data_IF_466936029753
#
_entry.id   IF_466936029753
#
_cell.length_a   1.000
_cell.length_b   1.000
_cell.length_c   1.000
_cell.angle_alpha   90.00
_cell.angle_beta   90.00
_cell.angle_gamma   90.00
#
_symmetry.space_group_name_H-M   'P 1'
#
loop_
_entity.id
_entity.type
_entity.pdbx_description
1 polymer ?
#
# COMPACT_ATOMS: atom_id res chain seq x y z
N UNK A 1 9.92 25.09 -31.16
CA UNK A 1 9.93 24.22 -32.46
C UNK A 1 11.04 25.09 -33.24
N UNK A 2 12.30 25.07 -33.60
CA UNK A 2 12.43 25.99 -34.90
C UNK A 2 12.35 25.53 -36.00
N UNK A 3 12.05 26.28 -37.13
CA UNK A 3 11.71 25.56 -38.81
C UNK A 3 12.44 24.49 -39.26
N UNK A 4 14.13 24.93 -39.20
CA UNK A 4 15.16 23.51 -39.34
C UNK A 4 14.89 22.38 -39.10
N UNK A 5 13.80 22.17 -37.17
CA UNK A 5 13.47 20.99 -36.75
C UNK A 5 12.12 20.32 -36.98
N UNK A 6 11.35 21.24 -37.71
CA UNK A 6 9.95 20.45 -38.28
C UNK A 6 10.32 20.05 -39.49
N UNK A 7 11.52 20.65 -40.44
CA UNK A 7 11.45 20.57 -41.54
C UNK A 7 12.88 18.89 -41.44
N UNK A 8 13.64 18.76 -40.67
CA UNK A 8 14.25 17.27 -40.33
C UNK A 8 13.17 16.27 -39.59
N UNK A 9 11.76 16.86 -39.06
CA UNK A 9 10.61 15.96 -38.84
C UNK A 9 10.04 15.42 -39.75
N UNK A 10 9.53 16.37 -40.75
CA UNK A 10 9.14 15.75 -41.89
C UNK A 10 10.11 15.03 -42.77
N UNK A 11 10.99 15.02 -42.87
CA UNK A 11 12.07 14.28 -43.55
C UNK A 11 11.99 13.03 -42.92
N UNK A 12 11.96 12.64 -41.49
CA UNK A 12 12.25 11.29 -40.98
C UNK A 12 11.09 10.56 -40.94
N UNK A 13 9.93 11.58 -41.40
CA UNK A 13 8.42 10.49 -40.97
C UNK A 13 8.10 9.22 -41.57
N UNK A 14 8.78 9.10 -42.95
CA UNK A 14 8.76 8.00 -43.88
C UNK A 14 9.72 7.19 -43.28
N UNK A 15 11.04 7.44 -43.27
CA UNK A 15 11.46 6.44 -42.36
C UNK A 15 11.15 5.89 -41.12
N UNK A 16 10.47 6.21 -40.05
CA UNK A 16 10.17 5.86 -39.19
C UNK A 16 8.82 5.29 -39.48
N UNK A 17 7.99 5.54 -40.33
CA UNK A 17 7.19 4.18 -40.59
C UNK A 17 7.35 2.89 -41.34
N UNK A 18 8.61 3.07 -42.08
CA UNK A 18 9.44 1.79 -42.54
C UNK A 18 10.36 1.11 -41.72
N UNK A 19 10.68 1.61 -40.23
CA UNK A 19 11.12 1.35 -39.26
C UNK A 19 10.17 0.26 -38.37
N UNK A 20 8.83 0.92 -38.13
CA UNK A 20 7.76 0.35 -37.38
C UNK A 20 7.12 -1.05 -38.38
N UNK A 21 7.24 -0.72 -39.58
CA UNK A 21 6.90 -2.27 -40.53
C UNK A 21 8.47 -3.09 -40.64
N UNK A 22 9.40 -2.68 -39.92
CA UNK A 22 10.64 -3.73 -40.51
C UNK A 22 11.43 -3.50 -41.67
N UNK A 23 10.14 -2.65 -42.53
CA UNK A 23 10.77 -2.73 -43.94
C UNK A 23 12.21 -1.70 -43.99
N UNK A 24 13.29 -2.80 -44.95
CA UNK A 24 14.82 -2.15 -45.08
C UNK A 24 15.61 -2.80 -44.43
N UNK A 25 16.99 -2.47 -44.76
CA UNK A 25 17.81 -2.75 -43.82
C UNK A 25 17.96 -1.58 -42.35
N UNK A 26 17.68 -2.05 -41.05
CA UNK A 26 17.67 -1.25 -39.97
C UNK A 26 19.03 -1.62 -39.54
N UNK A 27 19.72 -0.70 -38.36
CA UNK A 27 20.30 -0.76 -37.72
C UNK A 27 20.56 -1.52 -36.15
N UNK A 28 20.32 -2.93 -36.13
CA UNK A 28 20.23 -3.66 -34.68
C UNK A 28 21.79 -3.49 -33.60
N UNK A 29 21.27 -2.97 -32.26
CA UNK A 29 22.27 -2.64 -31.12
C UNK A 29 21.74 -3.87 -30.13
N UNK A 30 22.13 -5.45 -29.70
CA UNK A 30 21.30 -5.72 -29.05
C UNK A 30 21.71 -5.55 -27.48
N UNK A 31 23.04 -5.02 -27.25
CA UNK A 31 23.39 -4.31 -25.70
C UNK A 31 22.68 -3.11 -25.70
N UNK A 32 22.60 -2.51 -26.57
CA UNK A 32 21.53 -1.11 -26.21
C UNK A 32 20.19 -1.38 -26.14
N UNK A 33 19.24 -2.44 -27.08
CA UNK A 33 18.34 -2.57 -26.72
C UNK A 33 18.09 -3.21 -25.29
N UNK A 34 18.82 -3.75 -24.96
CA UNK A 34 18.79 -4.06 -23.21
C UNK A 34 18.84 -3.66 -22.14
N UNK A 35 19.90 -2.14 -22.60
CA UNK A 35 19.67 -1.22 -21.28
C UNK A 35 18.69 -0.22 -21.91
N UNK A 36 17.92 -0.26 -22.80
CA UNK A 36 17.01 0.65 -23.05
C UNK A 36 15.73 0.07 -22.41
N UNK A 37 15.23 -0.94 -22.99
CA UNK A 37 14.67 -2.29 -21.98
C UNK A 37 14.50 -2.09 -20.38
N UNK A 38 15.62 -2.66 -19.83
CA UNK A 38 15.91 -1.75 -18.09
C UNK A 38 15.68 0.02 -18.48
N UNK A 39 15.71 0.64 -18.71
CA UNK A 39 15.82 1.70 -18.54
C UNK A 39 14.10 2.20 -18.78
N UNK A 40 13.28 1.71 -19.37
CA UNK A 40 12.22 2.10 -19.55
C UNK A 40 11.11 1.18 -18.20
N UNK A 41 11.62 0.17 -17.62
CA UNK A 41 11.32 -0.26 -16.24
C UNK A 41 11.31 0.51 -15.92
N UNK A 42 12.98 0.85 -15.64
CA UNK A 42 13.04 1.85 -14.35
C UNK A 42 12.37 2.96 -14.12
N UNK A 43 12.11 3.58 -15.18
CA UNK A 43 11.04 4.82 -15.61
C UNK A 43 9.46 4.21 -15.15
N UNK A 44 9.15 3.67 -15.60
CA UNK A 44 8.00 2.92 -14.96
C UNK A 44 7.27 2.60 -13.59
N UNK A 45 8.57 1.96 -13.09
CA UNK A 45 8.97 1.47 -11.40
C UNK A 45 9.12 2.51 -10.54
N UNK A 46 10.11 3.79 -11.09
CA UNK A 46 10.33 5.05 -10.09
C UNK A 46 8.84 5.85 -10.46
N UNK A 47 8.23 5.83 -11.40
CA UNK A 47 6.70 6.44 -11.46
C UNK A 47 5.60 6.06 -10.77
N UNK A 48 5.75 4.60 -11.09
CA UNK A 48 4.55 3.81 -10.10
C UNK A 48 5.16 4.28 -8.46
N UNK A 49 6.25 4.10 -8.32
CA UNK A 49 6.53 4.63 -6.43
C UNK A 49 6.17 5.61 -6.16
N UNK A 50 6.05 6.87 -7.22
CA UNK A 50 6.33 8.41 -6.71
C UNK A 50 4.20 8.44 -6.10
N UNK A 51 3.88 7.55 -7.27
CA UNK A 51 2.35 7.69 -7.38
C UNK A 51 1.52 6.93 -6.83
N UNK A 52 1.94 5.81 -6.11
CA UNK A 52 1.46 5.01 -5.27
C UNK A 52 2.04 5.64 -3.81
N UNK A 53 3.20 6.07 -3.58
CA UNK A 53 3.58 6.75 -2.17
C UNK A 53 2.84 7.97 -2.08
N UNK A 54 2.30 9.10 -3.19
CA UNK A 54 1.37 10.10 -2.85
C UNK A 54 0.40 9.53 -2.56
N UNK A 55 -0.15 8.33 -3.39
CA UNK A 55 -2.09 7.75 -3.18
C UNK A 55 -1.82 7.63 -1.73
N UNK A 56 -0.59 6.51 -1.04
CA UNK A 56 -1.19 6.48 0.24
C UNK A 56 -1.14 7.63 1.27
N UNK A 57 -0.42 8.74 1.46
CA UNK A 57 -0.45 9.99 1.64
C UNK A 57 -2.19 10.53 1.73
N UNK A 58 -2.12 10.89 0.42
CA UNK A 58 -4.08 11.44 0.16
C UNK A 58 -4.96 10.55 0.71
N UNK A 59 -4.73 9.37 0.77
CA UNK A 59 -6.04 8.06 1.41
C UNK A 59 -5.99 8.51 2.86
N UNK A 60 -5.10 8.55 3.20
CA UNK A 60 -4.87 8.48 4.85
C UNK A 60 -5.62 9.93 5.31
N UNK A 61 -5.35 11.12 4.49
CA UNK A 61 -5.99 12.44 4.97
C UNK A 61 -7.28 11.86 4.05
N UNK A 62 -7.44 11.60 3.22
CA UNK A 62 -8.60 11.43 2.98
C UNK A 62 -9.91 10.54 3.30
N UNK A 63 -9.38 10.05 4.15
CA UNK A 63 -10.14 8.89 5.26
C UNK A 63 -10.44 10.19 6.40
N UNK A 64 -9.93 10.10 7.36
CA UNK A 64 -10.06 11.32 8.24
C UNK A 64 -10.84 12.38 8.21
N UNK A 65 -10.58 12.87 7.21
CA UNK A 65 -11.76 14.19 6.42
C UNK A 65 -12.91 13.58 6.17
N UNK A 66 -13.23 12.09 5.66
CA UNK A 66 -14.41 11.56 5.67
C UNK A 66 -15.19 11.22 6.64
N UNK A 67 -14.52 10.77 8.06
CA UNK A 67 -14.94 10.76 8.90
C UNK A 67 -15.17 11.95 9.46
N UNK A 68 -14.58 13.00 9.73
CA UNK A 68 -15.10 14.14 9.98
C UNK A 68 -16.73 14.38 9.42
N UNK A 69 -16.34 14.49 8.23
CA UNK A 69 -17.82 15.02 7.46
C UNK A 69 -19.37 14.01 7.63
N UNK A 70 -18.77 12.79 7.58
CA UNK A 70 -20.23 12.21 8.47
C UNK A 70 -20.35 12.70 9.47
N UNK A 71 -19.02 12.63 10.69
CA UNK A 71 -19.57 13.08 11.83
C UNK A 71 -20.66 14.38 11.58
N UNK A 72 -20.45 15.21 11.07
CA UNK A 72 -21.19 16.74 10.68
C UNK A 72 -22.36 16.36 9.88
N UNK A 73 -22.69 14.98 9.15
CA UNK A 73 -23.73 15.31 8.67
C UNK A 73 -24.75 14.58 9.43
N UNK A 74 -24.23 13.40 10.49
CA UNK A 74 -24.79 13.44 11.23
C UNK A 74 -25.49 14.13 12.02
N UNK A 75 -24.28 15.16 12.80
CA UNK A 75 -24.74 15.92 13.37
C UNK A 75 -25.88 17.24 12.93
N UNK A 76 -26.56 17.51 11.91
CA UNK A 76 -27.12 17.89 10.71
C UNK A 76 -28.36 16.93 11.31
N UNK A 77 -28.38 15.72 11.08
CA UNK A 77 -29.98 14.92 10.80
C UNK A 77 -30.09 15.16 12.54
N UNK A 78 -29.26 15.39 13.58
CA UNK A 78 -29.87 15.48 15.11
C UNK A 78 -29.99 16.72 15.54
N UNK A 79 -30.34 17.89 14.55
CA UNK A 79 -30.39 19.27 15.12
C UNK A 79 -32.46 18.96 14.41
N UNK A 80 -33.05 19.40 15.82
CA UNK A 80 -34.52 19.92 15.26
C UNK A 80 -34.65 20.79 13.84
N UNK A 81 -35.80 20.00 13.38
CA UNK A 81 -36.47 20.29 12.75
C UNK A 81 -37.35 21.72 13.00
N UNK A 82 -36.83 22.97 13.08
CA UNK A 82 -37.05 24.39 13.72
C UNK A 82 -37.61 24.87 12.69
N UNK A 83 -39.00 25.07 12.65
CA UNK A 83 -39.75 25.95 11.83
C UNK A 83 -40.44 25.71 10.72
N UNK A 84 -41.59 25.02 11.39
CA UNK A 84 -43.17 24.90 10.17
C UNK A 84 -44.35 25.45 10.90
N UNK A 85 -45.01 26.43 10.08
CA UNK A 85 -46.15 27.03 11.05
C UNK A 85 -47.27 26.01 11.30
N UNK A 86 -46.90 24.84 11.10
CA UNK A 86 -47.60 23.82 11.17
C UNK A 86 -48.28 22.78 12.13
N UNK A 87 -47.26 23.48 12.92
CA UNK A 87 -47.44 22.24 14.43
C UNK A 87 -47.60 23.51 15.25
N UNK A 88 -48.90 22.70 16.67
CA UNK A 88 -48.70 23.71 17.65
C UNK A 88 -47.99 23.33 18.82
N UNK A 89 -47.32 22.39 18.90
CA UNK A 89 -46.27 21.75 19.73
C UNK A 89 -44.85 22.01 19.80
N UNK A 90 -44.46 23.30 19.24
CA UNK A 90 -43.25 23.51 18.91
C UNK A 90 -42.70 23.75 20.03
N UNK A 91 -42.94 23.34 21.31
CA UNK A 91 -42.24 24.01 22.73
C UNK A 91 -41.73 22.57 23.05
N UNK A 92 -41.94 21.48 22.66
CA UNK A 92 -40.85 20.08 23.29
C UNK A 92 -39.12 20.31 22.13
N UNK A 93 -38.23 20.48 22.65
CA UNK A 93 -36.79 20.12 21.66
C UNK A 93 -36.73 19.01 21.22
N UNK A 94 -37.38 18.94 19.76
CA UNK A 94 -37.16 17.51 19.15
C UNK A 94 -35.62 16.70 18.83
N UNK A 95 -34.79 17.42 19.04
CA UNK A 95 -33.48 16.94 19.21
C UNK A 95 -33.01 16.12 19.57
N UNK A 96 -31.39 15.35 19.50
CA UNK A 96 -30.61 14.29 20.17
C UNK A 96 -29.85 15.24 20.59
N UNK A 97 -29.86 16.22 21.91
CA UNK A 97 -28.33 16.49 22.18
C UNK A 97 -27.11 15.81 22.62
N UNK A 98 -27.60 14.46 23.07
CA UNK A 98 -26.74 13.40 23.69
C UNK A 98 -25.54 13.49 22.57
N UNK A 99 -26.69 12.65 21.18
CA UNK A 99 -25.81 12.48 20.01
C UNK A 99 -25.32 13.32 19.22
N UNK A 100 -25.75 14.86 19.53
CA UNK A 100 -24.72 16.08 18.92
C UNK A 100 -23.86 16.17 19.82
N UNK A 101 -23.30 15.77 20.73
CA UNK A 101 -22.39 15.74 21.20
C UNK A 101 -21.89 14.46 21.64
N UNK A 102 -21.94 13.61 21.25
CA UNK A 102 -21.04 12.11 20.93
C UNK A 102 -20.28 12.80 19.37
N UNK A 103 -21.20 13.22 18.26
CA UNK A 103 -20.74 13.35 16.65
C UNK A 103 -19.13 14.27 17.33
N UNK A 104 -19.70 15.60 18.17
CA UNK A 104 -18.38 16.65 18.34
C UNK A 104 -17.74 15.93 18.69
N UNK A 105 -17.76 15.34 20.02
CA UNK A 105 -16.38 14.06 20.29
C UNK A 105 -15.97 13.84 19.44
N UNK A 106 -16.63 12.76 18.92
CA UNK A 106 -15.80 12.30 17.70
C UNK A 106 -15.03 13.14 16.79
N UNK A 107 -15.60 14.09 16.36
CA UNK A 107 -14.64 14.87 15.10
C UNK A 107 -13.50 15.43 16.05
N UNK A 108 -13.93 15.90 17.05
CA UNK A 108 -12.52 16.32 18.19
C UNK A 108 -11.61 15.29 17.87
N UNK A 109 -12.11 14.14 18.23
CA UNK A 109 -10.85 13.20 18.32
C UNK A 109 -10.04 12.64 16.94
N UNK A 110 -10.84 12.37 15.71
CA UNK A 110 -10.41 12.86 14.09
C UNK A 110 -9.11 13.67 14.17
N UNK A 111 -9.74 14.94 14.49
CA UNK A 111 -9.12 16.08 14.28
C UNK A 111 -7.70 16.07 15.11
N UNK A 112 -7.74 15.44 16.62
CA UNK A 112 -6.90 15.28 17.37
C UNK A 112 -5.34 14.62 16.75
N UNK A 113 -6.45 13.56 15.58
CA UNK A 113 -5.24 12.20 15.41
C UNK A 113 -4.96 12.56 13.59
N UNK A 114 -6.03 13.75 13.25
CA UNK A 114 -5.16 14.22 11.92
C UNK A 114 -4.03 14.75 12.29
N UNK A 115 -3.83 15.81 13.60
CA UNK A 115 -2.78 16.53 13.99
C UNK A 115 -1.43 15.74 14.30
N UNK A 116 -1.72 14.70 15.13
CA UNK A 116 -1.06 14.22 15.36
C UNK A 116 -0.01 13.28 14.40
N UNK A 117 -0.77 12.85 13.41
CA UNK A 117 -0.30 11.85 11.81
C UNK A 117 0.26 13.11 10.90
N UNK A 118 -0.18 14.53 10.86
CA UNK A 118 0.63 15.13 10.21
C UNK A 118 2.02 15.04 9.94
N UNK A 119 2.82 14.88 11.04
CA UNK A 119 4.80 15.17 10.81
C UNK A 119 4.67 14.01 10.55
N UNK A 120 4.33 12.36 10.46
CA UNK A 120 4.61 11.73 10.30
C UNK A 120 4.52 11.07 8.42
N UNK A 121 3.44 11.64 8.27
CA UNK A 121 3.00 12.01 6.61
C UNK A 121 3.48 13.14 6.03
N UNK A 122 4.28 14.13 6.68
CA UNK A 122 4.99 15.31 5.83
C UNK A 122 6.92 14.72 5.58
N UNK A 123 7.04 13.42 6.77
CA UNK A 123 8.41 12.43 6.38
C UNK A 123 8.26 11.72 5.04
N UNK A 124 6.96 11.14 4.78
CA UNK A 124 6.48 10.69 3.59
C UNK A 124 6.91 11.44 1.85
N UNK A 125 6.23 12.68 2.41
CA UNK A 125 6.18 13.27 1.29
C UNK A 125 7.97 13.95 0.81
N UNK A 126 8.46 14.21 2.03
CA UNK A 126 10.14 14.73 2.04
C UNK A 126 10.75 13.91 1.55
N UNK A 127 10.77 12.57 2.35
CA UNK A 127 11.80 11.53 2.23
C UNK A 127 11.61 10.89 1.08
N UNK A 128 10.10 10.19 0.70
CA UNK A 128 10.41 9.74 -0.16
C UNK A 128 9.29 10.13 -1.46
N UNK A 129 8.59 10.91 -1.86
CA UNK A 129 7.92 11.34 -2.96
C UNK A 129 8.57 12.41 -3.33
N UNK A 130 9.42 13.29 -2.81
CA UNK A 130 9.92 14.32 -3.27
C UNK A 130 11.31 14.01 -3.99
N UNK A 131 12.59 12.70 -3.60
CA UNK A 131 13.61 12.29 -3.54
C UNK A 131 12.55 11.53 -5.30
N UNK A 132 11.75 10.81 -5.25
CA UNK A 132 11.44 10.17 -6.63
C UNK A 132 10.98 10.60 -7.73
N UNK A 133 10.50 12.13 -7.03
CA UNK A 133 10.12 13.38 -8.52
C UNK A 133 11.55 13.58 -8.69
N UNK A 134 12.50 13.63 -7.95
CA UNK A 134 14.02 14.22 -8.13
C UNK A 134 14.71 12.85 -9.45
N UNK A 135 14.30 11.80 -9.14
CA UNK A 135 14.90 10.73 -9.65
C UNK A 135 14.00 10.69 -11.49
N UNK A 136 12.87 10.97 -11.48
CA UNK A 136 12.20 11.05 -12.65
C UNK A 136 12.61 12.57 -13.20
N UNK A 137 12.58 13.34 -12.75
CA UNK A 137 13.62 14.36 -13.45
C UNK A 137 14.98 14.09 -14.09
N UNK A 138 15.78 13.19 -13.37
CA UNK A 138 16.83 12.72 -13.98
C UNK A 138 16.74 11.91 -15.16
N UNK A 139 15.88 10.89 -15.02
CA UNK A 139 14.74 10.28 -16.10
C UNK A 139 14.43 10.85 -17.18
N UNK A 140 13.70 11.62 -17.04
CA UNK A 140 13.38 12.62 -17.79
C UNK A 140 14.56 13.76 -19.11
N UNK A 141 15.29 13.79 -18.03
CA UNK A 141 16.93 14.34 -18.91
C UNK A 141 17.57 12.99 -19.88
N UNK A 142 17.74 11.67 -19.79
CA UNK A 142 18.04 10.68 -20.25
C UNK A 142 17.33 10.08 -20.90
N UNK A 143 15.89 10.55 -21.18
CA UNK A 143 14.62 9.95 -22.02
C UNK A 143 14.97 10.72 -23.00
N UNK A 144 15.25 12.34 -22.96
CA UNK A 144 15.71 13.29 -23.90
C UNK A 144 16.68 12.69 -25.16
N UNK A 145 18.43 12.11 -24.72
CA UNK A 145 19.03 11.40 -25.10
C UNK A 145 18.83 10.28 -25.80
N UNK A 146 18.04 9.54 -25.05
CA UNK A 146 17.34 8.22 -26.07
C UNK A 146 17.00 8.51 -27.08
N UNK A 147 15.81 9.61 -27.10
CA UNK A 147 15.56 10.05 -28.28
C UNK A 147 15.95 10.87 -29.16
N UNK A 148 17.37 11.62 -28.42
CA UNK A 148 17.90 12.11 -29.91
C UNK A 148 18.72 11.08 -30.60
N UNK A 149 19.20 10.03 -29.63
CA UNK A 149 19.62 8.69 -29.94
C UNK A 149 19.27 8.14 -31.16
N UNK A 150 17.47 7.80 -31.11
CA UNK A 150 16.99 7.43 -32.03
C UNK A 150 16.75 8.01 -33.27
N UNK A 151 16.53 9.65 -33.09
CA UNK A 151 17.03 10.54 -34.60
C UNK A 151 18.01 10.49 -35.11
N UNK A 152 19.21 10.20 -34.41
CA UNK A 152 20.81 10.07 -35.15
C UNK A 152 20.54 8.59 -35.68
N UNK A 153 19.97 7.66 -35.31
CA UNK A 153 20.37 6.52 -36.13
C UNK A 153 19.06 6.32 -36.99
N UNK A 154 18.00 7.14 -37.14
CA UNK A 154 17.29 7.12 -38.20
C UNK A 154 17.77 8.07 -39.28
N UNK A 155 18.73 9.01 -38.94
CA UNK A 155 19.38 9.37 -40.01
C UNK A 155 20.91 9.17 -40.78
N UNK A 156 21.34 8.17 -39.89
CA UNK A 156 22.25 6.97 -40.56
C UNK A 156 21.50 5.98 -41.27
N UNK A 157 20.32 5.29 -40.63
CA UNK A 157 19.96 4.47 -41.63
C UNK A 157 19.26 5.15 -42.96
N UNK A 158 18.82 5.88 -43.06
CA UNK A 158 18.84 7.11 -44.24
C UNK A 158 19.48 7.20 -45.00
N UNK A 159 20.53 8.07 -44.75
CA UNK A 159 21.74 8.31 -45.79
C UNK A 159 22.79 7.58 -45.78
N UNK A 160 22.82 6.17 -45.09
CA UNK A 160 23.38 4.35 -45.48
C UNK A 160 22.42 3.88 -46.85
N UNK A 161 21.38 3.87 -46.37
CA UNK A 161 20.55 3.72 -47.67
C UNK A 161 20.78 4.22 -48.67
N UNK A 162 20.36 5.83 -48.72
CA UNK A 162 20.89 6.80 -50.05
C UNK A 162 22.32 6.37 -50.59
N UNK A 163 23.29 5.66 -49.96
CA UNK A 163 24.81 5.79 -50.10
C UNK A 163 24.89 4.68 -51.20
N UNK A 164 24.37 3.88 -50.67
CA UNK A 164 23.85 2.44 -50.88
C UNK A 164 23.63 2.41 -52.93
N UNK A 165 22.26 3.10 -52.65
CA UNK A 165 21.51 3.18 -53.70
C UNK A 165 22.40 3.69 -54.92
N UNK A 166 22.94 4.96 -54.91
CA UNK A 166 24.22 5.89 -55.32
C UNK A 166 25.15 4.88 -56.18
N UNK A 167 25.95 3.87 -55.20
CA UNK A 167 26.76 2.84 -55.45
C UNK A 167 26.20 1.96 -56.29
N UNK A 168 25.07 1.28 -56.18
CA UNK A 168 24.93 0.12 -56.68
C UNK A 168 24.22 1.06 -58.31
N UNK A 169 24.32 1.92 -58.84
CA UNK A 169 24.16 2.45 -59.85
C UNK A 169 24.88 2.28 -61.17
N UNK A 170 24.54 1.32 -61.88
CA UNK A 170 25.67 0.80 -63.28
C UNK A 170 26.42 1.96 -64.50
N UNK A 171 24.87 2.47 -64.47
CA UNK A 171 25.26 4.18 -65.13
C UNK A 171 25.20 5.04 -64.30
N UNK A 172 26.72 5.62 -64.28
CA UNK A 172 27.39 7.28 -63.25
C UNK A 172 27.56 8.26 -63.91
N UNK A 173 26.23 9.51 -64.42
CA UNK A 173 27.18 10.67 -64.64
C UNK A 173 27.88 11.57 -63.60
N UNK A 174 28.55 12.44 -64.56
CA UNK A 174 29.11 13.60 -63.49
C UNK A 174 28.14 14.07 -62.07
N UNK A 175 26.99 14.16 -62.68
CA UNK A 175 26.43 14.18 -61.44
C UNK A 175 26.04 13.61 -60.07
N UNK A 176 26.04 12.28 -60.93
CA UNK A 176 25.83 11.33 -59.94
C UNK A 176 27.27 10.76 -59.11
N UNK A 177 28.11 11.50 -59.36
CA UNK A 177 29.30 11.27 -59.14
C UNK A 177 29.87 12.37 -57.51
N UNK A 178 28.77 13.35 -58.38
CA UNK A 178 28.92 14.45 -57.27
C UNK A 178 27.73 14.20 -55.72
N UNK A 179 26.73 13.58 -56.15
CA UNK A 179 25.83 13.61 -55.16
C UNK A 179 26.56 12.16 -54.25
N UNK A 180 27.14 11.15 -55.15
CA UNK A 180 27.83 10.22 -53.66
C UNK A 180 28.85 10.30 -53.50
N UNK A 181 29.76 11.35 -53.71
CA UNK A 181 30.95 12.35 -52.68
C UNK A 181 29.86 12.92 -51.58
N UNK A 182 28.73 14.01 -52.22
CA UNK A 182 27.58 14.01 -50.95
C UNK A 182 27.13 13.26 -50.27
N UNK A 183 26.78 12.06 -50.98
CA UNK A 183 26.27 11.32 -50.01
C UNK A 183 27.29 10.09 -48.95
N UNK A 184 28.40 10.22 -49.37
CA UNK A 184 29.57 9.87 -48.49
C UNK A 184 29.78 10.79 -47.23
N UNK A 185 29.92 11.76 -47.60
CA UNK A 185 30.05 13.03 -46.60
C UNK A 185 28.98 12.89 -45.36
N UNK A 186 27.90 12.73 -46.16
CA UNK A 186 26.48 12.84 -45.12
C UNK A 186 26.40 11.53 -44.40
N UNK A 187 26.42 10.21 -44.86
CA UNK A 187 27.20 9.11 -44.55
C UNK A 187 28.04 9.20 -42.64
N UNK A 188 29.08 9.59 -42.92
CA UNK A 188 30.13 10.20 -42.42
C UNK A 188 29.76 10.91 -41.07
N UNK A 189 29.59 11.73 -41.06
CA UNK A 189 28.87 12.74 -40.33
C UNK A 189 27.94 12.14 -39.53
N UNK A 190 26.93 11.77 -40.50
CA UNK A 190 25.44 11.15 -39.37
C UNK A 190 25.95 9.45 -38.50
N UNK A 191 27.29 9.18 -39.24
CA UNK A 191 27.97 8.23 -38.48
C UNK A 191 28.63 7.99 -37.02
N UNK A 192 29.31 9.38 -37.11
CA UNK A 192 29.71 10.16 -36.03
C UNK A 192 29.12 10.48 -34.94
N UNK A 193 27.46 11.33 -35.28
CA UNK A 193 26.68 11.51 -34.24
C UNK A 193 25.54 10.13 -33.77
N UNK A 194 25.16 9.51 -34.80
CA UNK A 194 25.27 8.11 -34.09
C UNK A 194 25.77 7.34 -32.89
N UNK A 195 27.08 7.32 -33.30
CA UNK A 195 28.58 6.52 -32.73
C UNK A 195 28.24 7.48 -31.51
N UNK A 196 28.23 9.02 -31.18
CA UNK A 196 28.63 9.58 -30.11
C UNK A 196 27.44 9.26 -28.87
N UNK A 197 26.27 9.59 -29.17
CA UNK A 197 25.15 9.14 -28.94
C UNK A 197 24.60 7.72 -28.07
N UNK A 198 25.01 6.65 -29.17
CA UNK A 198 25.42 5.25 -29.13
C UNK A 198 25.71 4.75 -27.66
N UNK A 199 27.18 5.24 -28.03
CA UNK A 199 28.34 5.32 -26.91
C UNK A 199 28.36 5.96 -25.23
N UNK A 200 27.97 6.97 -25.28
CA UNK A 200 27.34 7.74 -24.83
C UNK A 200 26.14 7.28 -23.43
N UNK A 201 25.01 6.81 -24.41
CA UNK A 201 24.07 5.67 -23.73
C UNK A 201 24.77 4.69 -22.81
N UNK A 202 25.49 3.77 -23.94
CA UNK A 202 25.66 2.66 -23.45
C UNK A 202 26.65 2.44 -22.36
N UNK A 203 27.75 3.40 -22.47
CA UNK A 203 28.45 3.82 -21.06
C UNK A 203 28.20 4.36 -19.71
N UNK A 204 27.07 5.42 -19.97
CA UNK A 204 26.11 6.07 -19.03
C UNK A 204 25.08 5.01 -18.17
N UNK A 205 24.21 4.55 -18.95
CA UNK A 205 23.20 3.88 -18.20
C UNK A 205 23.42 2.62 -17.20
N UNK A 206 24.86 1.88 -17.59
CA UNK A 206 25.05 1.01 -16.30
C UNK A 206 25.20 2.10 -15.04
N UNK A 207 25.82 2.43 -15.25
CA UNK A 207 26.47 3.44 -14.16
C UNK A 207 25.10 4.14 -13.69
N UNK A 208 24.04 4.62 -14.01
CA UNK A 208 22.81 5.22 -13.37
C UNK A 208 22.01 3.77 -12.89
N UNK A 209 22.01 2.29 -13.21
CA UNK A 209 21.58 1.66 -13.09
C UNK A 209 22.08 1.09 -11.39
N UNK A 210 23.40 1.35 -11.42
CA UNK A 210 24.14 1.15 -10.21
C UNK A 210 23.92 2.42 -8.91
N UNK A 211 23.97 3.38 -9.51
CA UNK A 211 23.27 4.41 -8.29
C UNK A 211 21.69 4.15 -8.05
N UNK A 212 21.20 3.90 -9.05
CA UNK A 212 19.59 3.91 -8.67
C UNK A 212 19.48 2.51 -7.81
N UNK A 213 20.00 1.38 -7.50
CA UNK A 213 20.15 0.22 -6.91
C UNK A 213 20.79 0.52 -5.30
N UNK A 214 21.44 1.52 -5.15
CA UNK A 214 21.87 2.44 -3.77
C UNK A 214 21.02 3.13 -3.42
N UNK A 215 20.12 3.93 -4.20
CA UNK A 215 19.06 5.21 -3.97
C UNK A 215 17.53 4.35 -2.79
N UNK A 216 17.30 3.23 -4.08
CA UNK A 216 16.06 2.66 -3.88
C UNK A 216 16.22 1.84 -2.40
N UNK A 217 17.12 1.64 -1.68
CA UNK A 217 17.50 0.61 -0.83
C UNK A 217 17.23 1.08 0.35
N UNK A 218 17.93 2.79 1.11
CA UNK A 218 17.03 3.42 2.11
C UNK A 218 15.72 3.49 2.03
N UNK A 219 15.46 4.04 0.76
CA UNK A 219 13.85 4.32 0.55
C UNK A 219 12.64 3.60 1.02
N UNK A 220 13.17 2.31 0.42
CA UNK A 220 12.14 1.62 0.94
C UNK A 220 11.93 0.92 2.62
N UNK A 221 13.61 1.17 3.40
CA UNK A 221 13.58 0.84 4.85
C UNK A 221 12.78 2.13 5.63
N UNK A 222 13.05 2.93 4.73
CA UNK A 222 12.28 4.20 5.79
C UNK A 222 10.82 4.48 5.53
N UNK A 223 10.55 4.01 4.25
CA UNK A 223 9.32 3.82 3.91
C UNK A 223 8.04 2.79 5.22
N UNK A 224 8.94 2.08 5.14
CA UNK A 224 8.34 0.89 5.71
C UNK A 224 8.36 1.37 7.22
N UNK A 225 9.37 2.16 7.68
CA UNK A 225 8.80 2.39 9.11
C UNK A 225 8.31 3.49 9.77
N UNK A 226 7.76 5.05 8.52
CA UNK A 226 7.24 5.90 8.77
C UNK A 226 5.68 5.06 8.18
N UNK A 227 5.07 4.07 7.14
CA UNK A 227 3.85 3.37 7.43
C UNK A 227 3.68 2.66 8.86
N UNK A 228 4.51 2.08 9.45
CA UNK A 228 4.74 1.19 10.89
C UNK A 228 4.20 2.66 12.24
N UNK A 229 5.02 3.50 11.99
CA UNK A 229 4.03 4.94 12.72
C UNK A 229 2.89 5.11 12.92
N UNK A 230 2.54 5.33 11.57
CA UNK A 230 1.54 5.70 11.30
C UNK A 230 -0.03 4.86 11.50
N UNK A 231 0.32 3.15 11.09
CA UNK A 231 -0.31 2.27 11.19
C UNK A 231 -0.16 2.15 13.16
N UNK A 232 0.90 3.13 13.77
CA UNK A 232 0.21 2.41 15.70
C UNK A 232 -0.23 3.54 16.41
N UNK A 233 0.10 5.00 15.41
CA UNK A 233 -0.71 6.01 16.09
C UNK A 233 -2.00 6.21 16.03
N UNK A 234 -2.55 5.65 14.34
CA UNK A 234 -4.07 5.55 14.52
C UNK A 234 -4.30 4.23 15.15
N UNK A 235 -3.49 2.95 15.46
CA UNK A 235 -4.28 1.98 16.43
C UNK A 235 -4.40 2.39 17.70
N UNK A 236 -3.21 3.12 18.37
CA UNK A 236 -3.33 3.78 19.72
C UNK A 236 -4.40 4.36 19.79
N UNK A 237 -4.94 5.29 19.30
CA UNK A 237 -5.56 6.46 19.00
C UNK A 237 -7.11 6.16 19.05
N UNK A 238 -7.62 5.28 18.14
CA UNK A 238 -8.79 4.59 17.42
C UNK A 238 -8.84 3.46 18.65
N UNK A 239 -8.42 3.03 19.44
CA UNK A 239 -8.26 1.81 20.18
C UNK A 239 -8.66 2.61 21.49
N UNK A 240 -8.41 4.00 21.50
CA UNK A 240 -8.38 4.49 22.96
C UNK A 240 -9.90 5.83 22.86
N UNK A 241 -10.38 5.69 22.06
CA UNK A 241 -11.87 5.91 21.38
C UNK A 241 -12.83 5.79 22.94
N UNK A 242 -12.88 6.40 23.21
CA UNK A 242 -14.14 5.99 24.45
C UNK A 242 -14.87 7.09 24.65
N UNK A 243 -16.31 7.33 23.99
CA UNK A 243 -17.40 8.15 23.52
C UNK A 243 -18.67 7.65 24.55
N UNK A 244 -18.93 8.29 25.83
CA UNK A 244 -19.89 8.04 26.54
C UNK A 244 -21.17 7.16 26.14
N UNK A 245 -21.63 7.91 25.02
CA UNK A 245 -22.49 7.74 24.26
C UNK A 245 -22.77 5.99 23.75
N UNK A 246 -21.60 5.49 22.91
CA UNK A 246 -21.86 4.89 22.39
C UNK A 246 -20.86 3.06 23.63
N UNK A 247 -22.12 2.35 24.17
CA UNK A 247 -21.89 1.31 24.77
C UNK A 247 -21.15 0.10 23.75
N UNK A 248 -19.47 0.17 24.35
CA UNK A 248 -18.94 -0.98 23.48
C UNK A 248 -18.84 -2.14 23.74
N UNK A 249 -19.48 -2.35 24.99
CA UNK A 249 -19.76 -3.71 25.67
C UNK A 249 -20.97 -5.02 24.98
N UNK A 250 -22.02 -4.05 24.06
CA UNK A 250 -22.74 -4.80 23.30
C UNK A 250 -22.05 -5.18 21.97
N UNK A 251 -22.92 -6.41 21.54
CA UNK A 251 -22.46 -6.58 19.70
C UNK A 251 -23.58 -5.28 19.59
N UNK A 252 -22.94 -4.93 18.33
CA UNK A 252 -23.55 -3.86 17.34
C UNK A 252 -25.30 -3.92 16.91
N UNK A 253 -25.15 -4.86 16.82
CA UNK A 253 -26.27 -5.41 16.29
C UNK A 253 -27.41 -5.23 17.35
N UNK A 254 -27.54 -5.74 18.64
CA UNK A 254 -27.96 -5.66 19.44
C UNK A 254 -28.24 -4.27 19.85
N UNK A 255 -27.28 -3.84 20.28
CA UNK A 255 -26.62 -2.47 20.90
C UNK A 255 -27.94 -1.45 19.63
N UNK A 256 -27.65 -1.80 18.01
CA UNK A 256 -28.76 -1.01 17.33
C UNK A 256 -30.38 -1.16 17.69
N UNK A 257 -30.48 -2.84 17.42
CA UNK A 257 -31.72 -3.30 18.05
C UNK A 257 -32.46 -2.79 19.28
N UNK A 258 -31.91 -2.73 20.28
CA UNK A 258 -32.11 -1.76 21.72
C UNK A 258 -32.51 -0.41 21.48
N UNK A 259 -31.36 0.31 20.75
CA UNK A 259 -32.01 2.21 20.58
C UNK A 259 -32.51 2.09 19.54
N UNK A 260 -32.98 0.88 18.41
CA UNK A 260 -33.85 1.85 17.53
C UNK A 260 -35.10 1.02 18.09
N UNK A 261 -35.62 0.70 19.02
CA UNK A 261 -36.70 0.50 19.65
C UNK A 261 -38.09 0.09 18.91
N UNK A 262 -38.64 1.03 19.38
CA UNK A 262 -39.99 0.71 18.84
C UNK A 262 -40.88 1.54 17.24
N UNK A 263 -39.33 2.43 17.12
CA UNK A 263 -39.00 3.60 15.61
C UNK A 263 -39.63 2.62 14.50
N UNK A 264 -39.35 1.31 14.02
CA UNK A 264 -39.73 0.81 12.97
C UNK A 264 -41.31 0.59 12.57
N UNK A 265 -41.76 0.12 13.57
CA UNK A 265 -43.44 -0.17 14.09
C UNK A 265 -44.36 1.07 13.71
N UNK A 266 -43.71 2.31 14.30
CA UNK A 266 -43.94 3.91 14.46
C UNK A 266 -44.19 4.55 13.01
N UNK A 267 -42.70 3.86 12.11
CA UNK A 267 -42.63 4.33 10.35
C UNK A 267 -43.92 3.48 9.85
N UNK A 268 -43.54 2.58 10.17
CA UNK A 268 -44.68 1.49 9.51
C UNK A 268 -45.72 1.81 9.77
N UNK A 269 -46.36 2.30 10.38
CA UNK A 269 -48.00 2.84 10.68
C UNK A 269 -47.84 4.27 10.24
N UNK A 270 -47.08 5.02 9.47
CA UNK A 270 -47.48 6.29 9.14
C UNK A 270 -47.95 5.83 7.81
N UNK A 271 -48.94 6.65 7.90
CA UNK A 271 -50.44 6.11 6.75
C UNK A 271 -49.43 7.11 5.17
N UNK A 272 -48.58 7.81 5.10
CA UNK A 272 -47.84 7.95 3.93
C UNK A 272 -46.94 7.09 3.64
N UNK A 273 -46.69 6.21 4.33
CA UNK A 273 -45.52 4.75 4.09
C UNK A 273 -46.57 3.99 3.15
N UNK A 274 -47.72 3.93 3.54
CA UNK A 274 -48.43 3.18 2.79
C UNK A 274 -49.32 3.63 1.70
N UNK A 275 -48.55 3.60 0.39
CA UNK A 275 -48.65 4.30 -0.80
C UNK A 275 -50.28 3.39 -1.25
N UNK A 276 -51.25 3.40 -1.02
CA UNK A 276 -52.46 2.55 -1.57
C UNK A 276 -52.29 3.03 -3.36
N UNK A 277 -52.15 2.60 -4.05
CA UNK A 277 -52.12 2.88 -5.89
C UNK A 277 -53.21 2.44 -5.97
N UNK A 278 -54.17 3.09 -5.92
CA UNK A 278 -55.55 2.83 -6.33
C UNK A 278 -55.63 3.65 -7.85
N UNK A 279 -55.75 2.33 -8.87
CA UNK A 279 -55.30 3.26 -10.41
C UNK A 279 -54.30 2.75 -10.42
N UNK A 280 -53.79 1.81 -10.82
CA UNK A 280 -52.96 1.45 -12.21
C UNK A 280 -52.73 0.10 -12.22
N UNK A 281 -53.63 -1.50 -12.50
CA UNK A 281 -53.33 -2.73 -11.91
C UNK A 281 -52.12 -3.08 -11.99
N UNK A 282 -51.11 -3.58 -11.00
CA UNK A 282 -50.22 -4.22 -10.78
C UNK A 282 -50.13 -5.05 -9.74
N UNK A 283 -50.11 -6.32 -10.40
CA UNK A 283 -50.23 -7.82 -9.11
C UNK A 283 -49.30 -7.77 -8.27
N UNK A 284 -50.16 -8.44 -7.05
CA UNK A 284 -48.96 -7.90 -5.77
C UNK A 284 -47.92 -9.12 -5.64
N UNK A 285 -46.66 -8.36 -5.86
CA UNK A 285 -45.60 -9.22 -5.19
C UNK A 285 -45.56 -9.53 -3.88
N UNK A 286 -45.83 -11.06 -3.64
CA UNK A 286 -45.11 -11.53 -2.61
C UNK A 286 -43.95 -11.31 -1.78
N UNK A 287 -44.10 -10.70 -0.66
CA UNK A 287 -42.94 -9.87 0.03
C UNK A 287 -43.14 -11.24 1.26
N UNK A 288 -42.03 -11.87 1.38
CA UNK A 288 -41.39 -13.31 2.06
C UNK A 288 -40.53 -12.48 3.49
N UNK A 289 -40.96 -13.27 4.46
CA UNK A 289 -40.27 -12.55 6.21
C UNK A 289 -38.89 -12.54 5.80
N UNK A 290 -38.27 -12.13 6.17
CA UNK A 290 -36.91 -11.81 6.36
C UNK A 290 -35.68 -13.03 6.81
N UNK A 291 -35.54 -13.88 6.40
CA UNK A 291 -34.61 -14.85 6.96
C UNK A 291 -33.26 -14.91 6.41
N UNK A 292 -32.02 -14.56 7.13
CA UNK A 292 -30.91 -14.85 7.47
C UNK A 292 -29.92 -14.12 6.13
N UNK A 293 -28.76 -13.32 6.56
CA UNK A 293 -27.76 -13.05 5.75
C UNK A 293 -27.28 -12.97 4.66
N UNK A 294 -27.22 -12.05 3.88
CA UNK A 294 -25.82 -12.18 3.17
C UNK A 294 -25.59 -10.63 2.48
N UNK A 295 -25.14 -10.07 2.99
CA UNK A 295 -24.11 -8.84 2.54
C UNK A 295 -23.80 -9.40 0.97
N UNK A 296 -23.66 -8.47 0.33
CA UNK A 296 -23.28 -8.44 -1.29
C UNK A 296 -23.55 -6.97 -1.74
N UNK A 297 -22.07 -6.27 -1.86
CA UNK A 297 -21.16 -5.23 -2.59
C UNK A 297 -22.12 -4.67 -3.76
N UNK A 298 -22.40 -3.51 -4.16
CA UNK A 298 -22.34 -3.35 -5.61
C UNK A 298 -22.11 -2.01 -5.99
N UNK A 299 -20.67 -2.39 -6.68
CA UNK A 299 -20.40 -0.81 -7.34
C UNK A 299 -20.68 -0.43 -8.79
N UNK A 300 -21.91 0.24 -8.74
CA UNK A 300 -21.55 1.40 -10.17
C UNK A 300 -22.23 0.32 -11.41
N UNK A 301 -23.40 0.51 -11.87
CA UNK A 301 -23.81 0.49 -13.01
C UNK A 301 -23.68 2.08 -14.10
N UNK A 302 -23.28 2.06 -14.80
CA UNK A 302 -23.11 3.19 -16.02
C UNK A 302 -24.20 2.72 -17.53
N UNK A 303 -24.74 3.79 -17.96
CA UNK A 303 -26.07 3.49 -18.39
C UNK A 303 -25.50 3.31 -20.58
N UNK A 304 -25.79 2.34 -21.11
CA UNK A 304 -26.17 2.42 -22.60
C UNK A 304 -26.95 0.79 -23.27
N UNK A 305 -27.97 0.80 -23.23
CA UNK A 305 -28.87 0.80 -24.44
C UNK A 305 -28.48 -0.22 -25.61
N UNK A 306 -29.17 -1.30 -25.20
CA UNK A 306 -30.03 -1.99 -27.48
C UNK A 306 -29.16 -2.20 -27.79
N UNK A 307 -29.29 -3.50 -28.54
CA UNK A 307 -30.27 -4.04 -29.61
C UNK A 307 -30.23 -5.78 -29.65
N UNK A 308 -31.74 -5.70 -30.03
CA UNK A 308 -32.45 -7.21 -30.21
C UNK A 308 -32.06 -8.36 -31.33
N UNK A 309 -31.64 -9.68 -30.87
CA UNK A 309 -32.28 -10.82 -31.71
C UNK A 309 -31.95 -12.25 -31.28
N UNK A 310 -32.84 -12.74 -30.94
CA UNK A 310 -33.63 -14.26 -31.60
C UNK A 310 -32.86 -15.32 -30.84
N UNK A 311 -33.60 -15.78 -30.20
CA UNK A 311 -32.99 -17.58 -29.44
C UNK A 311 -32.92 -18.75 -30.88
N UNK A 312 -31.86 -19.27 -30.27
CA UNK A 312 -32.24 -20.58 -31.05
C UNK A 312 -31.66 -21.98 -29.79
N UNK A 313 -32.55 -22.92 -28.85
CA UNK A 313 -32.95 -23.87 -28.06
C UNK A 313 -31.36 -24.76 -28.24
N UNK A 314 -30.64 -25.45 -27.15
CA UNK A 314 -30.04 -26.58 -27.08
C UNK A 314 -29.13 -26.00 -26.02
N UNK A 315 -30.07 -27.23 -24.79
CA UNK A 315 -28.57 -27.49 -23.73
C UNK A 315 -27.53 -28.66 -23.86
N UNK A 316 -26.90 -28.66 -23.34
CA UNK A 316 -26.26 -29.80 -23.35
C UNK A 316 -26.24 -30.72 -21.53
N UNK A 317 -26.03 -32.06 -22.24
CA UNK A 317 -26.50 -32.64 -20.56
C UNK A 317 -26.21 -32.64 -19.26
N UNK A 318 -26.36 -33.14 -17.72
CA UNK A 318 -25.94 -33.07 -17.04
C UNK A 318 -25.33 -34.22 -16.88
N UNK A 319 -23.99 -34.25 -16.49
CA UNK A 319 -23.02 -35.52 -15.62
C UNK A 319 -23.83 -36.19 -14.73
N UNK A 320 -24.11 -37.58 -14.26
CA UNK A 320 -24.69 -38.01 -13.90
C UNK A 320 -23.50 -38.57 -12.38
N UNK A 321 -24.33 -38.36 -11.17
CA UNK A 321 -23.57 -39.28 -10.09
C UNK A 321 -24.52 -40.25 -10.15
N UNK A 322 -23.62 -41.21 -9.96
CA UNK A 322 -23.58 -42.85 -9.22
C UNK A 322 -22.44 -43.42 -8.47
N UNK A 323 -23.54 -43.75 -7.14
CA UNK A 323 -22.62 -44.28 -6.44
C UNK A 323 -22.35 -45.60 -6.01
N UNK A 324 -21.25 -46.20 -5.58
CA UNK A 324 -21.46 -47.31 -4.09
C UNK A 324 -20.59 -48.69 -5.48
N UNK A 325 -19.65 -49.26 -4.76
CA UNK A 325 -19.36 -50.47 -4.01
C UNK A 325 -17.85 -50.85 -3.41
N UNK A 326 -18.34 -51.18 -2.25
CA UNK A 326 -16.84 -52.50 -1.37
C UNK A 326 -15.94 -52.77 -2.11
N UNK A 327 -14.76 -52.76 -1.13
CA UNK A 327 -14.38 -53.83 -0.42
C UNK A 327 -12.73 -53.93 -0.55
N UNK A 328 -12.27 -54.27 0.74
CA UNK A 328 -10.82 -54.71 1.20
C UNK A 328 -10.06 -54.05 1.59
N UNK A 329 -9.46 -53.95 3.04
CA UNK A 329 -8.54 -53.32 3.56
C UNK A 329 -7.65 -54.29 3.93
N UNK A 330 -6.18 -54.14 3.79
CA UNK A 330 -4.80 -54.17 4.29
C UNK A 330 -3.86 -53.57 4.68
N UNK A 331 -3.34 -53.92 5.90
CA UNK A 331 -2.62 -52.67 6.67
C UNK A 331 -1.39 -52.67 6.46
N UNK A 332 -0.95 -51.42 6.82
CA UNK A 332 0.48 -50.60 6.58
C UNK A 332 1.40 -50.88 7.74
N UNK A 333 2.81 -51.20 7.84
CA UNK A 333 3.53 -51.26 8.94
C UNK A 333 4.09 -50.00 9.92
N UNK A 334 4.46 -49.82 11.02
CA UNK A 334 4.86 -49.29 11.99
C UNK A 334 5.34 -48.45 11.85
N UNK A 335 6.12 -46.80 11.71
CA UNK A 335 7.44 -45.74 11.87
C UNK A 335 8.59 -46.41 12.79
N UNK A 336 9.25 -45.45 13.10
CA UNK A 336 10.63 -46.20 14.29
C UNK A 336 10.70 -45.14 15.18
N UNK A 337 11.24 -45.85 16.43
CA UNK A 337 10.69 -44.70 17.86
C UNK A 337 11.30 -43.30 17.83
N UNK A 338 10.60 -42.64 18.90
CA UNK A 338 11.45 -41.04 18.55
C UNK A 338 12.58 -41.04 19.23
N UNK A 339 13.52 -39.85 18.96
CA UNK A 339 14.41 -38.71 19.22
C UNK A 339 14.55 -38.52 20.36
N UNK A 340 15.40 -38.53 21.40
CA UNK A 340 15.17 -37.75 23.00
C UNK A 340 15.46 -36.50 22.86
N UNK A 341 14.34 -35.76 23.98
CA UNK A 341 14.34 -34.13 24.22
C UNK A 341 15.52 -33.54 24.47
N UNK A 342 16.12 -32.81 24.42
CA UNK A 342 16.75 -31.83 24.95
C UNK A 342 16.14 -30.90 26.25
N UNK A 343 17.47 -31.41 27.56
CA UNK A 343 16.72 -30.69 28.83
C UNK A 343 16.08 -29.51 28.92
N UNK A 344 15.24 -29.11 29.44
CA UNK A 344 14.79 -27.72 30.16
C UNK A 344 14.59 -26.35 30.18
N UNK A 345 13.95 -26.07 29.96
CA UNK A 345 13.55 -24.60 29.48
C UNK A 345 14.14 -23.40 30.99
N UNK A 346 15.11 -22.84 30.65
CA UNK A 346 15.36 -21.39 31.18
C UNK A 346 14.51 -20.29 30.67
N UNK A 347 14.00 -19.84 31.57
CA UNK A 347 13.24 -18.38 31.42
C UNK A 347 14.31 -17.47 30.24
N UNK A 348 12.81 -17.10 29.72
CA UNK A 348 13.01 -15.78 28.36
C UNK A 348 13.64 -14.83 29.12
N UNK A 349 14.80 -14.43 28.83
CA UNK A 349 15.72 -12.93 29.10
C UNK A 349 15.18 -12.21 28.22
N UNK A 350 14.02 -10.96 28.27
CA UNK A 350 14.33 -9.92 27.26
C UNK A 350 15.85 -9.14 27.13
N UNK A 351 16.16 -9.29 25.51
CA UNK A 351 16.99 -8.15 24.71
C UNK A 351 17.03 -7.58 23.86
N UNK A 352 17.94 -6.35 24.29
CA UNK A 352 17.83 -5.36 23.30
C UNK A 352 19.14 -5.26 22.42
N UNK A 353 19.07 -4.55 21.33
CA UNK A 353 19.88 -3.98 20.33
C UNK A 353 20.50 -2.91 20.83
N UNK A 354 21.43 -2.27 20.52
CA UNK A 354 22.18 -0.92 20.90
C UNK A 354 22.24 -0.40 19.45
N UNK A 355 21.33 1.16 19.48
CA UNK A 355 21.49 1.53 17.83
C UNK A 355 22.73 2.51 17.71
N UNK A 356 22.95 3.21 19.22
CA UNK A 356 24.25 4.29 19.29
C UNK A 356 25.18 3.66 19.95
N UNK A 357 26.37 4.42 20.01
CA UNK A 357 27.10 4.32 20.81
C UNK A 357 26.98 4.91 22.09
N UNK A 358 27.13 4.58 23.51
CA UNK A 358 27.35 5.01 24.75
C UNK A 358 28.19 4.89 25.79
N UNK A 359 28.71 5.96 26.14
CA UNK A 359 29.87 6.13 26.91
C UNK A 359 29.47 6.66 28.21
N UNK A 360 29.43 5.79 29.49
CA UNK A 360 29.00 6.14 30.56
C UNK A 360 29.30 7.58 31.45
N UNK A 361 28.33 7.90 31.41
CA UNK A 361 28.76 9.81 32.10
C UNK A 361 28.50 9.79 33.65
N UNK A 362 28.18 8.94 34.18
CA UNK A 362 27.81 8.41 35.71
C UNK A 362 27.85 7.22 35.93
N UNK A 363 28.47 7.34 37.50
CA UNK A 363 28.85 5.94 38.30
C UNK A 363 27.68 4.90 38.75
N UNK A 364 27.73 4.36 37.91
CA UNK A 364 26.61 3.29 37.67
C UNK A 364 25.55 2.91 36.28
N UNK A 365 26.17 3.95 35.18
CA UNK A 365 25.98 3.60 33.88
C UNK A 365 26.46 2.94 33.24
N UNK A 366 25.74 2.21 32.22
CA UNK A 366 26.41 1.01 31.14
C UNK A 366 26.81 1.40 30.21
N UNK A 367 28.22 1.20 29.71
CA UNK A 367 28.87 2.00 28.52
C UNK A 367 28.70 0.47 27.32
N UNK A 368 28.44 0.89 26.36
CA UNK A 368 27.83 0.22 25.23
C UNK A 368 28.17 0.67 23.79
N UNK A 369 28.76 -0.11 22.29
CA UNK A 369 28.81 0.45 21.52
C UNK A 369 27.68 0.16 20.41
N UNK A 370 26.79 0.63 19.60
CA UNK A 370 26.05 0.26 18.19
C UNK A 370 26.26 -1.05 17.46
N UNK A 371 25.26 -1.92 17.99
CA UNK A 371 25.32 -3.46 17.66
C UNK A 371 25.29 -4.39 18.67
N UNK A 372 25.77 -3.56 19.97
CA UNK A 372 25.53 -4.30 21.23
C UNK A 372 24.45 -5.03 21.81
N UNK A 373 24.30 -6.45 22.38
CA UNK A 373 22.60 -6.96 22.52
C UNK A 373 23.16 -6.86 24.00
N UNK A 374 22.12 -6.33 24.68
CA UNK A 374 21.84 -5.95 26.06
C UNK A 374 20.93 -6.54 26.26
N UNK A 375 21.32 -7.50 28.02
CA UNK A 375 20.31 -8.42 28.28
C UNK A 375 19.44 -7.27 29.32
N UNK A 376 18.16 -7.07 29.10
CA UNK A 376 17.56 -6.50 29.97
C UNK A 376 17.11 -7.14 31.79
N UNK A 377 17.61 -6.33 32.38
CA UNK A 377 17.31 -6.57 33.93
C UNK A 377 16.29 -6.05 34.53
N UNK A 378 16.18 -4.90 34.48
CA UNK A 378 14.66 -3.60 34.92
C UNK A 378 14.18 -3.18 33.91
N UNK A 379 13.18 -2.73 33.16
CA UNK A 379 12.73 -1.72 32.70
C UNK A 379 11.55 -1.23 33.48
N UNK A 380 10.82 0.13 32.53
CA UNK A 380 9.62 0.42 32.66
C UNK A 380 8.74 0.06 31.97
N UNK A 381 7.77 0.48 31.58
CA UNK A 381 6.94 0.34 30.25
C UNK A 381 6.99 1.99 29.45
N UNK A 382 7.32 2.62 30.23
CA UNK A 382 7.97 4.03 29.05
C UNK A 382 9.47 3.77 28.61
N UNK A 383 9.40 4.00 27.36
CA UNK A 383 11.14 4.18 26.62
C UNK A 383 11.64 5.51 27.01
N UNK A 384 11.17 6.13 27.43
CA UNK A 384 11.79 7.08 27.94
C UNK A 384 12.84 7.36 29.41
N UNK A 385 12.90 6.41 29.92
CA UNK A 385 12.95 6.23 31.26
C UNK A 385 14.48 5.32 30.96
N UNK A 386 15.67 5.32 32.26
CA UNK A 386 16.49 4.23 32.20
C UNK A 386 16.35 3.24 32.78
N UNK A 387 16.69 2.28 31.92
CA UNK A 387 16.39 0.89 31.91
C UNK A 387 17.87 0.56 32.62
N UNK A 388 17.88 -0.76 33.26
CA UNK A 388 19.36 -1.55 33.60
C UNK A 388 19.43 -2.91 33.06
N UNK A 389 20.19 -2.94 32.32
CA UNK A 389 20.66 -4.62 31.18
C UNK A 389 22.35 -4.47 32.16
N UNK A 390 22.31 -5.61 31.26
CA UNK A 390 24.20 -6.48 31.53
C UNK A 390 24.78 -6.22 29.81
N UNK A 391 25.92 -6.45 29.88
CA UNK A 391 26.54 -6.67 28.93
C UNK A 391 28.36 -7.08 28.99
N UNK A 392 28.67 -7.72 28.04
CA UNK A 392 29.80 -8.83 28.39
C UNK A 392 30.25 -8.64 30.34
N UNK A 393 29.26 -8.85 31.00
CA UNK A 393 29.06 -9.62 32.43
C UNK A 393 29.07 -7.94 33.29
N UNK A 394 29.26 -6.75 32.67
CA UNK A 394 29.17 -5.53 33.12
C UNK A 394 27.31 -5.02 33.04
N UNK A 395 27.28 -4.63 34.38
CA UNK A 395 25.63 -4.38 35.00
C UNK A 395 25.60 -2.98 34.78
N UNK A 396 24.59 -1.93 34.61
CA UNK A 396 24.04 -0.33 34.65
C UNK A 396 23.52 -0.26 34.01
N UNK A 397 23.11 1.30 34.40
CA UNK A 397 21.73 1.87 34.05
C UNK A 397 22.07 2.35 32.23
N UNK A 398 20.87 2.55 31.57
CA UNK A 398 21.18 3.48 29.83
C UNK A 398 20.16 3.57 29.65
N UNK A 399 19.87 4.88 29.22
CA UNK A 399 18.49 5.06 28.53
C UNK A 399 17.86 4.26 27.42
N UNK A 400 16.46 4.18 27.91
CA UNK A 400 15.79 2.94 26.77
C UNK A 400 15.68 3.80 25.62
N UNK A 401 15.49 5.03 25.02
CA UNK A 401 15.25 5.66 23.76
C UNK A 401 15.79 5.12 22.55
N UNK A 402 17.33 4.35 22.98
CA UNK A 402 18.44 4.05 21.82
C UNK A 402 18.17 2.71 21.45
N UNK A 403 17.55 1.98 21.57
CA UNK A 403 17.34 0.48 21.07
C UNK A 403 16.06 -0.08 20.17
N UNK A 404 16.43 -1.51 19.69
CA UNK A 404 15.30 -2.13 19.47
C UNK A 404 15.08 -3.21 20.53
N UNK A 405 13.49 -3.48 20.46
CA UNK A 405 13.47 -4.86 21.27
C UNK A 405 13.55 -5.99 20.43
N UNK A 406 14.69 -7.04 20.60
CA UNK A 406 14.75 -8.72 20.15
C UNK A 406 13.59 -9.41 20.75
N UNK A 407 12.46 -9.79 20.65
CA UNK A 407 11.64 -10.89 20.81
C UNK A 407 12.30 -11.88 20.26
N UNK A 408 12.25 -12.91 21.40
CA UNK A 408 12.65 -14.12 21.03
C UNK A 408 11.65 -15.11 20.48
N UNK A 409 11.94 -15.45 19.60
CA UNK A 409 12.30 -16.48 18.49
C UNK A 409 11.86 -16.12 17.27
N UNK A 410 13.14 -16.48 16.45
CA UNK A 410 13.34 -17.17 15.27
C UNK A 410 13.13 -16.02 14.17
N UNK A 411 14.18 -15.59 13.79
CA UNK A 411 14.92 -15.48 12.54
C UNK A 411 16.22 -14.66 12.38
N UNK A 412 17.52 -14.59 12.73
CA UNK A 412 18.14 -14.11 12.27
C UNK A 412 19.05 -14.44 10.78
N UNK A 413 19.39 -13.61 10.00
CA UNK A 413 19.84 -13.78 8.98
C UNK A 413 20.92 -12.46 8.81
N UNK A 414 21.77 -12.65 8.72
CA UNK A 414 23.03 -12.51 8.25
C UNK A 414 22.88 -12.51 6.40
N UNK A 415 24.08 -11.56 6.33
CA UNK A 415 24.02 -11.01 4.83
C UNK A 415 24.62 -12.18 4.58
N UNK A 416 24.26 -12.78 3.19
CA UNK A 416 25.35 -13.95 2.33
C UNK A 416 24.36 -13.77 1.46
N UNK A 417 24.73 -13.04 0.15
CA UNK A 417 23.98 -13.17 -1.16
C UNK A 417 23.67 -14.34 -1.68
N UNK A 418 22.57 -14.76 -2.54
CA UNK A 418 22.23 -15.62 -4.04
C UNK A 418 21.24 -15.20 -4.15
N UNK A 419 20.88 -15.74 -5.02
CA UNK A 419 20.59 -15.46 -6.26
C UNK A 419 18.68 -15.57 -6.64
N UNK A 420 18.01 -14.45 -7.02
CA UNK A 420 16.23 -14.41 -7.71
C UNK A 420 16.21 -15.73 -8.51
N UNK A 421 15.21 -16.64 -8.32
CA UNK A 421 14.18 -17.54 -9.40
C UNK A 421 13.01 -17.53 -9.58
N UNK A 422 13.03 -16.78 -10.36
CA UNK A 422 11.17 -16.99 -10.05
C UNK A 422 10.61 -18.37 -10.30
N UNK A 423 9.31 -18.46 -9.51
CA UNK A 423 7.56 -19.18 -9.88
C UNK A 423 6.80 -19.18 -8.59
N UNK A 424 6.12 -18.39 -8.96
CA UNK A 424 4.48 -18.87 -8.08
C UNK A 424 4.79 -18.51 -6.45
N UNK A 425 3.78 -17.67 -6.21
CA UNK A 425 2.20 -18.31 -5.63
C UNK A 425 2.72 -17.82 -4.07
N UNK A 426 1.47 -16.51 -3.79
CA UNK A 426 0.78 -15.98 -2.75
C UNK A 426 0.86 -17.08 -1.71
N UNK A 427 1.02 -17.39 -0.55
CA UNK A 427 0.63 -18.14 0.90
C UNK A 427 -0.37 -17.05 1.58
N UNK A 428 -1.50 -17.54 1.86
CA UNK A 428 -2.65 -17.23 3.15
C UNK A 428 -2.12 -17.80 3.85
N UNK A 429 -1.67 -16.97 4.99
CA UNK A 429 -1.60 -17.62 6.69
C UNK A 429 -3.30 -17.54 6.94
N UNK A 430 -3.57 -18.53 7.54
CA UNK A 430 -5.29 -19.12 7.99
C UNK A 430 -4.75 -19.03 9.74
N UNK A 431 -5.45 -18.31 10.64
CA UNK A 431 -5.38 -18.47 11.80
C UNK A 431 -6.35 -19.48 12.41
N UNK A 432 -5.82 -20.07 13.25
CA UNK A 432 -6.53 -21.02 14.37
C UNK A 432 -6.50 -20.72 15.57
N UNK A 433 -7.80 -20.12 16.17
CA UNK A 433 -7.78 -19.84 17.69
C UNK A 433 -7.85 -21.26 18.10
N UNK A 434 -7.26 -21.35 19.44
CA UNK A 434 -7.17 -22.49 20.48
C UNK A 434 -7.73 -22.22 21.47
N UNK A 435 -8.73 -21.31 22.49
CA UNK A 435 -8.92 -21.36 23.55
C UNK A 435 -8.51 -22.09 24.96
N UNK A 436 -7.89 -21.02 25.82
CA UNK A 436 -7.42 -22.13 27.25
C UNK A 436 -8.42 -21.51 27.96
N UNK A 437 -9.45 -21.73 29.09
CA UNK A 437 -10.37 -21.50 29.84
C UNK A 437 -9.50 -20.64 30.93
N UNK A 438 -9.90 -19.38 31.75
CA UNK A 438 -9.37 -19.25 33.14
C UNK A 438 -10.06 -20.10 34.41
N UNK A 439 -9.97 -20.90 35.12
CA UNK A 439 -9.75 -21.75 35.96
C UNK A 439 -10.27 -20.87 37.44
N UNK A 440 -11.67 -20.99 38.08
CA UNK A 440 -11.97 -20.44 39.28
C UNK A 440 -11.44 -20.74 40.54
N UNK A 441 -10.66 -20.11 41.57
CA UNK A 441 -10.69 -20.72 42.70
C UNK A 441 -10.94 -19.77 43.79
N UNK A 442 -11.64 -19.43 45.29
CA UNK A 442 -12.54 -19.11 45.69
C UNK A 442 -12.90 -18.36 46.96
N UNK A 443 -13.45 -17.23 47.18
CA UNK A 443 -13.08 -16.32 47.92
C UNK A 443 -13.84 -16.94 49.74
N UNK A 444 -12.97 -16.49 50.18
CA UNK A 444 -13.07 -17.15 52.14
C UNK A 444 -12.93 -15.66 53.02
N UNK A 445 -13.66 -15.45 53.62
CA UNK A 445 -13.90 -14.24 55.10
C UNK A 445 -12.61 -14.83 56.02
N UNK A 446 -12.88 -13.52 56.21
CA UNK A 446 -12.28 -13.10 57.57
C UNK A 446 -11.68 -11.73 57.87
N UNK A 447 -12.32 -11.21 58.92
CA UNK A 447 -12.08 -9.76 59.43
C UNK A 447 -10.98 -9.33 60.54
N UNK A 448 -10.55 -8.13 60.69
CA UNK A 448 -10.21 -7.63 61.56
C UNK A 448 -9.93 -5.75 61.61
N UNK A 449 -10.69 -5.30 62.60
CA UNK A 449 -10.55 -4.13 62.27
C UNK A 449 -9.01 -3.52 62.89
N UNK A 450 -8.63 -2.10 62.72
CA UNK A 450 -7.99 -0.95 63.21
C UNK A 450 -8.49 0.23 62.55
N UNK A 451 -8.75 1.24 62.89
CA UNK A 451 -8.78 2.87 63.03
C UNK A 451 -7.40 3.26 62.98
N UNK A 452 -7.57 4.23 62.11
CA UNK A 452 -6.69 5.54 62.18
C UNK A 452 -6.83 6.85 61.31
N UNK A 453 -7.61 7.89 62.26
CA UNK A 453 -7.60 9.22 61.77
C UNK A 453 -6.27 9.92 61.22
N UNK A 454 -6.38 10.21 60.28
CA UNK A 454 -4.96 11.65 60.02
C UNK A 454 -5.71 13.08 59.26
N UNK A 455 -5.80 14.30 60.53
CA UNK A 455 -6.14 15.51 60.16
C UNK A 455 -4.79 16.09 58.95
N UNK A 456 -5.34 17.23 58.47
CA UNK A 456 -4.52 18.49 58.15
C UNK A 456 -5.37 18.77 56.48
N UNK A 457 -4.98 19.75 55.83
CA UNK A 457 -4.88 21.33 56.70
C UNK A 457 -5.56 21.91 55.79
#
# INVERSE_FOLDING_TARGET
MSLKGFQKSIVRAPQQFKARFNIGEHTKDPIYQDAERRFQELEKETKKLHDESRKYFEAINGMLNHQIEFSKAMTELYKPISGRASDPSTYTIEGNPEGIRACEEYEAIVRDLQESLAPELELIETRIVSPANQLLEVIKVIRKVAVKRDHKKLDYDRHRNTLKKLQEKKDKSLKDEKALYKAENDVEQATQEYNYYNDLLKDELPKLFALEAEFIRPLFQSFYYMQLNVFYTLHEKMQGMNIAYFDLTLDVEEAFEKKRGDVKERAEALTIVHFKTKGLGRQPSKFTPPGKDKMAYESKSTFARTNRTEETDNPPPPYSASASTVAAAKAKPAPPPPKPKPARLGAAVETVTALYDYEAQAHGDLSFSAGDVIEIIQRTDNQNEWWTGRVDGREGQFPGYSYTPITPKGIRFNSVGLPWNGKTGVRRLLYSESATSYGSVPCSKGAHQRTAQVRTL
#
